data_IF_347741583967
#
_entry.id   IF_347741583967
#
_cell.length_a   1.000
_cell.length_b   1.000
_cell.length_c   1.000
_cell.angle_alpha   90.00
_cell.angle_beta   90.00
_cell.angle_gamma   90.00
#
_symmetry.space_group_name_H-M   'P 1'
#
loop_
_entity.id
_entity.type
_entity.pdbx_description
1 polymer ?
#
# COMPACT_ATOMS: atom_id res chain seq x y z
N UNK A 1 -37.79 -9.07 30.91
CA UNK A 1 -36.64 -9.59 32.48
C UNK A 1 -35.56 -10.43 31.90
N UNK A 2 -34.18 -9.24 31.43
CA UNK A 2 -32.92 -10.01 31.49
C UNK A 2 -32.33 -11.11 30.66
N UNK A 3 -32.15 -10.38 29.49
CA UNK A 3 -31.08 -11.46 28.41
C UNK A 3 -29.80 -11.12 29.27
N UNK A 4 -29.13 -12.06 29.30
CA UNK A 4 -27.82 -12.39 30.19
C UNK A 4 -27.07 -11.98 29.42
N UNK A 5 -26.45 -10.69 29.23
CA UNK A 5 -25.63 -10.44 28.60
C UNK A 5 -24.17 -10.95 29.00
N UNK A 6 -23.68 -12.25 28.47
CA UNK A 6 -22.67 -13.20 28.52
C UNK A 6 -21.46 -12.22 28.28
N UNK A 7 -20.50 -11.75 29.06
CA UNK A 7 -19.28 -10.84 28.59
C UNK A 7 -18.24 -12.21 28.05
N UNK A 8 -18.57 -11.30 26.86
CA UNK A 8 -17.49 -11.75 25.49
C UNK A 8 -16.04 -11.53 25.82
N UNK A 9 -15.76 -13.14 26.57
CA UNK A 9 -14.31 -13.47 26.75
C UNK A 9 -13.89 -14.29 25.63
N UNK A 10 -13.65 -13.52 24.38
CA UNK A 10 -12.33 -14.11 23.94
C UNK A 10 -10.90 -13.44 24.20
N UNK A 11 -9.65 -14.02 24.74
CA UNK A 11 -8.39 -13.67 24.62
C UNK A 11 -8.16 -12.81 23.22
N UNK A 12 -7.28 -11.91 23.79
CA UNK A 12 -6.52 -10.98 22.27
C UNK A 12 -6.35 -11.46 21.89
N UNK A 13 -5.39 -12.46 21.97
CA UNK A 13 -4.50 -13.18 20.86
C UNK A 13 -5.56 -14.27 20.19
N UNK A 14 -6.86 -14.49 20.48
CA UNK A 14 -7.97 -14.50 19.72
C UNK A 14 -8.80 -14.04 18.75
N UNK A 15 -9.01 -12.48 19.25
CA UNK A 15 -9.08 -11.83 18.65
C UNK A 15 -8.17 -11.22 17.04
N UNK A 16 -7.16 -10.67 17.46
CA UNK A 16 -6.01 -10.67 16.96
C UNK A 16 -5.60 -11.52 15.59
N UNK A 17 -5.88 -13.16 16.41
CA UNK A 17 -6.31 -14.06 14.99
C UNK A 17 -7.55 -14.00 14.47
N UNK A 18 -8.28 -14.01 15.11
CA UNK A 18 -9.55 -13.98 13.85
C UNK A 18 -9.68 -12.40 12.96
N UNK A 19 -9.14 -11.22 13.55
CA UNK A 19 -8.95 -10.04 12.47
C UNK A 19 -8.19 -10.46 11.70
N UNK A 20 -7.06 -11.05 11.48
CA UNK A 20 -6.09 -11.36 10.56
C UNK A 20 -6.41 -12.62 9.60
N UNK A 21 -7.09 -13.89 10.06
CA UNK A 21 -7.73 -14.47 9.24
C UNK A 21 -9.05 -14.23 8.61
N UNK A 22 -9.88 -13.45 9.05
CA UNK A 22 -10.77 -12.21 8.28
C UNK A 22 -10.77 -12.57 7.14
N UNK A 23 -11.82 -12.90 6.84
CA UNK A 23 -12.12 -13.01 4.93
C UNK A 23 -13.53 -12.37 4.68
N UNK A 24 -13.32 -10.76 4.12
CA UNK A 24 -14.10 -10.12 4.63
C UNK A 24 -15.52 -10.39 2.97
N UNK A 25 -16.68 -10.36 3.21
CA UNK A 25 -17.57 -10.43 2.49
C UNK A 25 -17.74 -10.19 0.51
N UNK A 26 -17.09 -10.40 -0.11
CA UNK A 26 -17.14 -9.90 -1.62
C UNK A 26 -18.61 -9.13 -1.89
N UNK A 27 -18.62 -7.89 -2.23
CA UNK A 27 -19.84 -7.47 -2.50
C UNK A 27 -20.10 -8.03 -3.95
N UNK A 28 -21.19 -8.18 -4.34
CA UNK A 28 -21.73 -8.55 -5.54
C UNK A 28 -22.29 -7.74 -6.35
N UNK A 29 -21.41 -8.06 -7.22
CA UNK A 29 -21.29 -7.30 -8.75
C UNK A 29 -22.02 -7.81 -10.20
N UNK A 30 -22.17 -7.26 -11.00
CA UNK A 30 -23.18 -7.59 -12.21
C UNK A 30 -22.02 -8.05 -13.11
N UNK A 31 -21.91 -9.23 -13.55
CA UNK A 31 -20.72 -9.59 -14.46
C UNK A 31 -20.45 -8.60 -15.93
N UNK A 32 -21.23 -7.95 -16.15
CA UNK A 32 -20.87 -6.59 -17.17
C UNK A 32 -20.46 -5.13 -16.08
N UNK A 33 -20.33 -5.14 -14.88
CA UNK A 33 -19.59 -4.30 -14.03
C UNK A 33 -18.35 -4.82 -13.83
N UNK A 34 -18.57 -5.73 -13.77
CA UNK A 34 -16.65 -6.87 -13.09
C UNK A 34 -15.90 -6.32 -14.30
N UNK A 35 -16.70 -7.21 -15.71
CA UNK A 35 -15.30 -6.83 -16.88
C UNK A 35 -15.36 -5.28 -16.98
N UNK A 36 -16.14 -4.29 -17.04
CA UNK A 36 -16.23 -2.84 -17.25
C UNK A 36 -15.12 -2.58 -16.59
N UNK A 37 -14.68 -2.80 -15.31
CA UNK A 37 -14.01 -2.77 -14.21
C UNK A 37 -12.39 -3.35 -14.34
N UNK A 38 -12.32 -4.64 -14.93
CA UNK A 38 -11.31 -5.43 -15.15
C UNK A 38 -10.73 -4.72 -16.82
N UNK A 39 -11.16 -3.83 -17.49
CA UNK A 39 -10.68 -3.35 -19.08
C UNK A 39 -9.99 -1.51 -17.59
N UNK A 40 -10.61 -1.26 -17.40
CA UNK A 40 -10.01 -0.23 -16.35
C UNK A 40 -9.07 -0.05 -16.16
N UNK A 41 -8.97 -0.88 -15.20
CA UNK A 41 -7.92 -1.72 -13.85
C UNK A 41 -6.75 -1.70 -14.89
N UNK A 42 -6.97 -2.50 -16.05
CA UNK A 42 -6.06 -3.13 -17.03
C UNK A 42 -5.40 -1.91 -17.72
N UNK A 43 -5.63 -1.11 -18.27
CA UNK A 43 -5.52 -0.13 -19.04
C UNK A 43 -5.01 1.00 -17.71
N UNK A 44 -5.10 1.25 -16.49
CA UNK A 44 -4.38 2.22 -15.92
C UNK A 44 -3.46 1.58 -14.82
N UNK A 45 -2.85 0.27 -15.12
CA UNK A 45 -1.91 -0.32 -14.68
C UNK A 45 -0.95 -0.24 -15.48
N UNK A 46 -1.12 -0.66 -16.91
CA UNK A 46 -0.35 -0.37 -17.80
C UNK A 46 0.36 1.22 -17.88
N UNK A 47 -0.59 2.47 -17.99
CA UNK A 47 -0.39 3.83 -17.62
C UNK A 47 0.73 3.77 -16.57
N UNK A 48 -0.05 3.74 -15.73
CA UNK A 48 0.94 3.91 -14.22
C UNK A 48 2.22 3.39 -14.26
N UNK A 49 2.29 2.05 -14.47
CA UNK A 49 3.59 1.23 -15.21
C UNK A 49 4.30 1.82 -15.63
N UNK A 50 4.34 2.90 -16.88
CA UNK A 50 4.89 3.21 -17.70
C UNK A 50 4.99 4.43 -17.08
N UNK A 51 4.42 4.94 -16.28
CA UNK A 51 4.55 6.72 -16.22
C UNK A 51 5.19 6.92 -14.78
N UNK A 52 5.20 5.63 -13.79
CA UNK A 52 6.48 5.22 -13.11
C UNK A 52 7.65 5.07 -13.09
N UNK A 53 7.63 3.79 -14.54
CA UNK A 53 9.42 4.05 -14.80
C UNK A 53 9.87 5.06 -15.73
N UNK A 54 9.65 5.69 -16.34
CA UNK A 54 9.51 6.93 -16.83
C UNK A 54 10.16 7.59 -15.53
N UNK A 55 9.61 8.28 -14.76
CA UNK A 55 9.32 8.94 -13.35
C UNK A 55 10.99 8.65 -12.57
N UNK A 56 10.99 7.60 -12.41
CA UNK A 56 12.14 7.43 -11.41
C UNK A 56 13.46 6.81 -12.70
N UNK A 57 13.63 6.93 -13.61
CA UNK A 57 14.64 7.23 -14.81
C UNK A 57 14.91 8.83 -15.26
N UNK A 58 14.42 9.89 -14.22
CA UNK A 58 14.68 11.35 -14.11
C UNK A 58 15.94 11.44 -13.15
N UNK A 59 16.55 12.38 -13.30
CA UNK A 59 17.51 12.95 -11.92
C UNK A 59 17.19 13.11 -10.86
N UNK A 60 17.16 12.73 -9.92
CA UNK A 60 16.74 13.30 -8.63
C UNK A 60 16.91 14.66 -8.59
N UNK A 61 16.34 15.77 -7.71
CA UNK A 61 16.02 16.73 -7.75
C UNK A 61 15.14 17.62 -9.02
N UNK A 62 14.50 16.70 -10.26
CA UNK A 62 14.60 17.90 -11.24
C UNK A 62 13.10 17.88 -11.12
N UNK A 63 12.45 19.22 -11.49
CA UNK A 63 11.14 19.32 -11.13
C UNK A 63 9.91 18.32 -11.92
N UNK A 64 10.74 17.67 -13.21
CA UNK A 64 9.72 16.64 -13.86
C UNK A 64 9.30 15.88 -12.91
N UNK A 65 10.69 15.62 -11.93
CA UNK A 65 9.54 14.20 -10.99
C UNK A 65 8.46 14.54 -10.50
N UNK A 66 8.66 15.72 -9.77
CA UNK A 66 7.51 15.71 -8.94
C UNK A 66 6.07 16.30 -9.70
N UNK A 67 6.25 16.83 -10.87
CA UNK A 67 4.79 16.67 -11.73
C UNK A 67 5.01 14.99 -11.83
N UNK A 68 6.14 14.56 -12.36
CA UNK A 68 5.24 13.00 -12.64
C UNK A 68 4.89 12.07 -11.81
N UNK A 69 5.54 12.24 -10.39
CA UNK A 69 4.92 11.61 -9.32
C UNK A 69 3.47 11.73 -8.66
N UNK A 70 3.33 13.66 -9.09
CA UNK A 70 1.59 13.70 -8.94
C UNK A 70 0.73 13.49 -9.87
N UNK A 71 1.33 13.29 -10.90
CA UNK A 71 0.64 12.98 -12.08
C UNK A 71 0.41 11.10 -12.40
N UNK A 72 1.21 10.54 -11.35
CA UNK A 72 0.91 8.94 -11.28
C UNK A 72 0.09 8.97 -10.18
N UNK A 73 -0.08 9.29 -9.29
CA UNK A 73 -0.98 9.52 -8.00
C UNK A 73 -2.08 9.88 -8.76
N UNK A 74 -2.26 10.55 -9.61
CA UNK A 74 -3.89 10.99 -10.42
C UNK A 74 -3.85 10.35 -11.26
N UNK A 75 -3.16 9.21 -11.98
CA UNK A 75 -3.53 7.48 -12.59
C UNK A 75 -4.29 7.11 -11.55
N UNK A 76 -3.61 6.77 -11.18
CA UNK A 76 -4.13 5.40 -9.95
C UNK A 76 -5.69 6.22 -9.47
N UNK A 77 -5.52 7.35 -8.55
CA UNK A 77 -6.58 7.28 -8.06
C UNK A 77 -8.48 7.83 -9.01
N UNK A 78 -7.69 8.36 -10.13
CA UNK A 78 -8.63 8.58 -11.19
C UNK A 78 -9.23 7.05 -11.63
N UNK A 79 -8.17 6.17 -12.08
CA UNK A 79 -8.39 4.95 -12.30
C UNK A 79 -8.98 3.84 -11.17
N UNK A 80 -9.07 4.17 -9.96
CA UNK A 80 -9.56 3.74 -8.78
C UNK A 80 -11.06 4.20 -8.80
N UNK A 81 -10.92 5.56 -9.09
CA UNK A 81 -12.61 6.01 -9.05
C UNK A 81 -13.83 5.89 -10.11
N UNK A 82 -13.32 5.54 -11.30
CA UNK A 82 -13.62 5.52 -12.87
C UNK A 82 -14.12 3.95 -12.55
N UNK A 83 -13.12 3.08 -12.18
CA UNK A 83 -13.52 1.61 -12.10
C UNK A 83 -14.51 1.14 -11.06
N UNK A 84 -14.83 2.49 -9.98
CA UNK A 84 -16.23 1.91 -9.10
C UNK A 84 -16.10 2.04 -7.56
N UNK A 85 -17.37 1.89 -6.86
CA UNK A 85 -16.77 1.95 -5.26
C UNK A 85 -16.07 1.56 -4.51
N UNK A 86 -15.42 2.22 -3.98
CA UNK A 86 -14.17 2.28 -2.68
C UNK A 86 -15.15 2.03 -1.69
N UNK A 87 -14.21 0.83 -0.47
CA UNK A 87 -15.24 0.59 0.34
C UNK A 87 -14.00 0.91 1.18
N UNK A 88 -14.17 1.93 2.76
CA UNK A 88 -13.34 2.19 3.56
C UNK A 88 -13.21 0.65 4.55
N UNK A 89 -13.86 -0.09 4.60
CA UNK A 89 -14.10 -1.60 5.13
C UNK A 89 -13.89 -1.69 6.57
N UNK A 90 -14.26 -2.15 7.73
CA UNK A 90 -14.56 -2.37 8.48
C UNK A 90 -13.77 -3.88 9.66
N UNK A 91 -13.44 -3.54 10.65
CA UNK A 91 -12.72 -4.62 11.45
C UNK A 91 -13.53 -5.01 12.95
N UNK A 92 -14.01 -6.19 13.14
CA UNK A 92 -15.09 -6.71 14.26
C UNK A 92 -13.68 -6.76 15.34
N UNK A 93 -14.05 -5.69 16.41
CA UNK A 93 -12.77 -5.76 17.55
C UNK A 93 -13.77 -5.96 18.86
N UNK A 94 -13.33 -6.55 19.87
CA UNK A 94 -14.37 -6.61 21.23
C UNK A 94 -16.14 -7.22 20.90
N UNK A 95 -16.47 -7.58 19.75
CA UNK A 95 -17.68 -7.59 19.36
C UNK A 95 -18.40 -6.64 18.87
N UNK A 96 -17.64 -5.32 18.48
CA UNK A 96 -18.20 -4.18 17.87
C UNK A 96 -17.05 -3.77 17.09
N UNK A 97 -18.46 -3.37 15.19
CA UNK A 97 -17.19 -3.35 13.82
C UNK A 97 -17.12 -1.71 14.01
N UNK A 98 -15.89 -1.49 14.14
CA UNK A 98 -14.85 -0.51 14.10
C UNK A 98 -14.35 -0.30 12.91
N UNK A 99 -13.89 1.09 12.19
CA UNK A 99 -12.77 1.75 11.21
C UNK A 99 -11.84 0.89 11.68
N UNK A 100 -10.83 -0.06 10.89
CA UNK A 100 -9.23 0.01 11.25
C UNK A 100 -8.60 1.19 11.53
N UNK A 101 -8.86 2.16 11.53
CA UNK A 101 -8.12 3.12 11.74
C UNK A 101 -6.34 2.79 13.32
N UNK A 102 -6.40 2.14 14.50
CA UNK A 102 -5.98 1.63 14.93
C UNK A 102 -5.37 0.52 14.52
N UNK A 103 -5.31 -0.54 13.65
CA UNK A 103 -4.33 -1.31 13.43
C UNK A 103 -3.73 -1.17 11.78
N UNK A 104 -4.28 -0.64 10.93
CA UNK A 104 -3.27 0.15 10.20
C UNK A 104 -2.55 0.91 10.62
N UNK A 105 -2.65 1.56 11.37
CA UNK A 105 -1.06 2.76 12.05
C UNK A 105 -0.54 1.63 12.48
N UNK A 106 -0.60 1.00 13.59
CA UNK A 106 -0.23 -0.22 14.16
C UNK A 106 0.62 -0.57 13.23
N UNK A 107 0.16 -1.30 12.24
CA UNK A 107 0.72 -2.50 11.22
C UNK A 107 1.47 -1.43 10.47
N UNK A 108 1.46 -0.32 10.09
CA UNK A 108 2.00 0.68 9.35
C UNK A 108 3.76 0.88 10.32
N UNK A 109 3.28 1.30 11.56
CA UNK A 109 4.76 1.55 12.29
C UNK A 109 5.27 0.26 12.39
N UNK A 110 5.21 -0.88 12.40
CA UNK A 110 5.96 -2.39 12.48
C UNK A 110 6.51 -2.49 11.69
N UNK A 111 5.47 -2.56 10.24
CA UNK A 111 6.03 -2.55 9.57
C UNK A 111 7.42 -1.60 9.21
N UNK A 112 7.03 -0.08 9.21
CA UNK A 112 8.34 0.62 9.25
C UNK A 112 9.74 0.68 9.99
N UNK A 113 9.30 0.05 11.30
CA UNK A 113 9.89 -0.42 12.02
C UNK A 113 10.63 -1.53 11.57
N UNK A 114 10.03 -2.80 11.44
CA UNK A 114 11.16 -3.89 10.43
C UNK A 114 11.68 -3.69 9.22
N UNK A 115 11.59 -2.32 8.72
CA UNK A 115 12.01 -1.93 7.75
C UNK A 115 13.01 -1.46 7.65
N UNK A 116 13.27 -0.21 9.00
CA UNK A 116 14.31 0.24 9.37
C UNK A 116 15.30 -0.60 10.25
N UNK A 117 14.82 -1.93 11.14
CA UNK A 117 16.03 -2.68 11.89
C UNK A 117 16.68 -2.94 10.13
N UNK A 118 16.12 -3.52 9.49
CA UNK A 118 16.74 -4.70 7.95
C UNK A 118 17.43 -3.14 7.04
N UNK A 119 17.17 -1.90 7.45
CA UNK A 119 17.72 -0.97 6.67
C UNK A 119 19.49 -1.04 7.61
N UNK A 120 19.45 -1.02 8.82
CA UNK A 120 20.67 -1.22 9.59
C UNK A 120 21.51 -2.67 9.32
N UNK A 121 20.77 -3.59 8.84
CA UNK A 121 21.20 -5.09 8.40
C UNK A 121 22.52 -4.56 6.95
N UNK A 122 21.09 -3.38 5.53
CA UNK A 122 21.43 -3.73 4.27
C UNK A 122 22.73 -2.41 4.23
N UNK A 123 22.69 -1.81 5.00
CA UNK A 123 24.16 -0.58 5.12
C UNK A 123 24.99 -0.76 5.26
N UNK A 124 25.38 -2.57 5.60
CA UNK A 124 26.55 -3.04 6.04
C UNK A 124 26.96 -4.08 4.53
N UNK A 125 25.97 -3.96 3.32
CA UNK A 125 26.36 -4.53 2.40
C UNK A 125 26.37 -3.70 1.33
N UNK A 126 27.33 -3.23 0.58
CA UNK A 126 27.73 -2.39 -0.52
C UNK A 126 26.35 -2.33 -1.39
N UNK A 127 26.59 -3.47 -2.50
CA UNK A 127 25.88 -3.81 -3.47
C UNK A 127 24.58 -3.61 -2.88
N UNK A 128 23.78 -3.53 -1.75
CA UNK A 128 22.20 -3.38 -1.65
C UNK A 128 22.27 -2.42 -1.10
N UNK A 129 22.96 -1.51 0.07
CA UNK A 129 23.35 -0.20 0.46
C UNK A 129 23.38 0.54 -0.92
N UNK A 130 23.81 0.31 -2.16
CA UNK A 130 24.01 1.13 -3.27
C UNK A 130 22.43 1.69 -3.76
N UNK A 131 22.10 0.78 -3.94
CA UNK A 131 20.57 0.30 -4.44
C UNK A 131 19.34 1.24 -3.42
N UNK A 132 19.44 0.91 -2.24
CA UNK A 132 18.57 1.60 -1.42
C UNK A 132 18.83 3.54 -1.85
N UNK A 133 19.72 3.79 -1.39
CA UNK A 133 20.46 4.73 -1.44
C UNK A 133 20.19 5.81 -2.77
N UNK A 134 20.42 5.14 -3.80
CA UNK A 134 19.94 5.81 -5.05
C UNK A 134 18.34 5.90 -5.23
N UNK A 135 17.42 5.33 -4.53
CA UNK A 135 15.73 5.80 -4.21
C UNK A 135 16.79 7.21 -3.13
N UNK A 136 16.78 6.65 -2.30
CA UNK A 136 16.81 7.77 -0.72
C UNK A 136 17.38 9.87 -1.35
N UNK A 137 18.11 9.26 -2.72
CA UNK A 137 18.00 10.44 -2.88
C UNK A 137 17.15 10.98 -3.58
N UNK A 138 16.36 10.59 -3.87
CA UNK A 138 15.17 11.57 -4.43
C UNK A 138 14.36 12.38 -2.90
N UNK A 139 15.01 11.54 -1.98
CA UNK A 139 14.03 12.50 -0.94
C UNK A 139 14.97 13.61 -0.42
N UNK A 140 15.67 13.99 -0.76
CA UNK A 140 16.89 15.01 -0.25
C UNK A 140 16.98 15.91 -1.33
N UNK A 141 16.82 15.70 -2.74
CA UNK A 141 17.23 16.22 -3.97
C UNK A 141 15.70 17.79 -4.06
N UNK A 142 15.66 18.41 -3.25
CA UNK A 142 14.66 19.55 -3.80
C UNK A 142 13.62 19.93 -2.45
N UNK A 143 12.86 19.84 -2.50
CA UNK A 143 11.73 20.40 -0.81
C UNK A 143 11.17 19.16 -0.54
N UNK A 144 11.79 19.34 0.84
CA UNK A 144 11.44 17.86 1.87
C UNK A 144 10.16 17.75 2.01
N UNK A 145 9.55 19.20 2.50
CA UNK A 145 8.03 18.90 2.64
C UNK A 145 7.08 18.29 1.40
N UNK A 146 7.91 18.74 0.45
CA UNK A 146 6.49 18.09 -0.82
C UNK A 146 7.33 16.91 -1.43
N UNK A 147 8.05 16.38 -1.23
CA UNK A 147 8.66 14.97 -1.12
C UNK A 147 7.85 14.03 -0.02
N UNK A 148 7.94 14.55 1.15
CA UNK A 148 6.95 14.31 2.30
C UNK A 148 5.07 14.07 1.55
N UNK A 149 5.00 15.16 1.30
CA UNK A 149 3.57 14.96 0.32
C UNK A 149 3.46 14.27 -0.17
N UNK A 150 4.20 14.31 -1.32
CA UNK A 150 4.21 12.93 -2.17
C UNK A 150 3.87 12.28 -2.07
N UNK A 151 5.24 11.65 -0.82
CA UNK A 151 4.62 9.97 -0.48
C UNK A 151 3.70 9.73 0.08
N UNK A 152 2.96 10.84 0.69
CA UNK A 152 1.95 10.51 1.60
C UNK A 152 0.54 10.25 0.26
N UNK A 153 0.22 10.91 -0.55
CA UNK A 153 -0.18 11.36 -2.10
C UNK A 153 -0.41 9.94 -2.68
N UNK A 154 0.87 9.34 -2.75
CA UNK A 154 0.76 8.57 -3.61
C UNK A 154 0.66 6.96 -2.97
N UNK A 155 1.05 7.01 -1.73
CA UNK A 155 1.19 6.16 -0.42
C UNK A 155 -0.79 5.92 -0.14
N UNK A 156 -1.52 6.48 -0.21
CA UNK A 156 -2.93 6.71 -0.75
C UNK A 156 -3.17 6.14 -1.83
N UNK A 157 -2.66 7.09 -3.24
CA UNK A 157 -3.62 6.32 -4.81
C UNK A 157 -3.06 5.31 -5.11
N UNK A 158 -1.52 4.78 -4.64
CA UNK A 158 -1.70 3.04 -5.17
C UNK A 158 -2.70 2.47 -4.47
N UNK A 159 -3.37 2.32 -2.64
CA UNK A 159 -4.07 1.73 -2.01
C UNK A 159 -4.94 1.74 -2.49
N UNK A 160 -5.40 2.97 -2.73
CA UNK A 160 -6.81 2.98 -3.65
C UNK A 160 -7.34 2.22 -5.34
N UNK A 161 -5.82 1.98 -5.90
CA UNK A 161 -5.86 1.25 -7.30
C UNK A 161 -5.66 -0.05 -6.66
N UNK A 162 -4.42 -0.47 -6.33
CA UNK A 162 -4.30 -2.03 -5.59
C UNK A 162 -4.78 -2.82 -4.81
N UNK A 163 -5.15 -2.32 -3.91
CA UNK A 163 -6.19 -2.25 -2.98
C UNK A 163 -7.57 -2.63 -3.11
N UNK A 164 -8.10 -1.22 -3.45
CA UNK A 164 -9.23 -1.07 -4.08
C UNK A 164 -9.47 -1.55 -5.31
N UNK A 165 -9.53 -0.77 -6.49
CA UNK A 165 -9.60 -1.16 -7.67
C UNK A 165 -9.53 -2.73 -8.05
N UNK A 166 -8.27 -2.77 -8.12
CA UNK A 166 -7.73 -4.13 -8.50
C UNK A 166 -8.04 -4.98 -8.04
N UNK A 167 -7.63 -5.20 -6.65
CA UNK A 167 -8.37 -6.25 -5.58
C UNK A 167 -9.62 -6.78 -5.96
N UNK A 168 -10.70 -5.56 -6.25
CA UNK A 168 -12.24 -5.95 -6.22
C UNK A 168 -12.01 -6.61 -7.86
N UNK A 169 -11.49 -6.38 -8.51
CA UNK A 169 -11.79 -6.60 -9.89
C UNK A 169 -11.59 -8.26 -10.18
N UNK A 170 -10.23 -8.87 -9.59
CA UNK A 170 -10.17 -10.27 -9.78
C UNK A 170 -11.12 -10.80 -8.44
N UNK A 171 -12.09 -10.82 -7.53
CA UNK A 171 -13.07 -11.18 -7.34
C UNK A 171 -12.41 -12.55 -6.65
N UNK A 172 -12.39 -13.15 -6.50
CA UNK A 172 -12.39 -14.68 -6.02
C UNK A 172 -11.24 -15.24 -6.51
N UNK A 173 -10.40 -14.51 -7.71
CA UNK A 173 -9.49 -15.75 -8.42
C UNK A 173 -8.04 -15.32 -7.38
N UNK A 174 -7.48 -15.61 -6.65
CA UNK A 174 -6.14 -15.19 -5.66
C UNK A 174 -6.18 -13.90 -5.67
N UNK A 175 -6.91 -13.23 -5.08
CA UNK A 175 -6.96 -11.54 -4.98
C UNK A 175 -5.50 -11.12 -4.51
N UNK A 176 -4.98 -11.81 -3.00
CA UNK A 176 -4.05 -11.44 -2.19
C UNK A 176 -2.84 -11.81 -3.38
N UNK A 177 -2.83 -12.46 -3.94
CA UNK A 177 -1.42 -13.00 -4.27
C UNK A 177 -1.28 -12.41 -5.83
N UNK A 178 -2.53 -12.11 -6.78
CA UNK A 178 -2.67 -11.44 -7.77
C UNK A 178 -2.12 -9.86 -7.43
N UNK A 179 -2.71 -8.94 -6.70
CA UNK A 179 -2.68 -7.71 -6.40
C UNK A 179 -1.32 -7.58 -6.03
N UNK A 180 -0.52 -8.45 -5.41
CA UNK A 180 0.44 -8.33 -5.02
C UNK A 180 1.61 -8.24 -5.84
N UNK A 181 2.01 -9.57 -6.79
CA UNK A 181 2.45 -9.71 -8.13
C UNK A 181 2.25 -8.34 -8.62
N UNK A 182 1.08 -7.86 -9.30
CA UNK A 182 1.11 -6.99 -10.22
C UNK A 182 1.26 -5.63 -9.45
N UNK A 183 1.35 -5.14 -8.32
CA UNK A 183 1.85 -4.28 -7.73
C UNK A 183 3.40 -4.66 -7.46
N UNK A 184 4.04 -5.49 -7.11
CA UNK A 184 5.62 -5.90 -7.24
C UNK A 184 6.07 -6.01 -8.73
N UNK A 185 5.58 -5.83 -9.88
CA UNK A 185 6.00 -5.73 -10.97
C UNK A 185 5.78 -4.53 -11.47
N UNK A 186 4.71 -3.58 -11.29
CA UNK A 186 4.38 -2.29 -11.29
C UNK A 186 5.74 -1.50 -10.84
N UNK A 187 5.87 -1.73 -9.61
CA UNK A 187 6.86 -0.57 -8.55
C UNK A 187 8.37 -1.57 -8.91
N UNK A 188 8.82 -2.51 -9.67
CA UNK A 188 9.93 -2.80 -10.77
C UNK A 188 10.06 -2.18 -11.47
N UNK A 189 8.94 -1.62 -12.40
CA UNK A 189 9.30 -0.72 -13.56
C UNK A 189 9.97 0.56 -13.59
N UNK A 190 10.61 0.79 -11.94
CA UNK A 190 11.29 1.89 -11.51
C UNK A 190 12.68 1.50 -11.73
N UNK A 191 12.96 0.17 -12.14
CA UNK A 191 14.51 -0.24 -12.13
C UNK A 191 15.13 -0.89 -11.11
N UNK A 192 14.58 -0.65 -9.82
CA UNK A 192 15.00 -0.53 -8.51
C UNK A 192 14.70 -2.05 -7.95
N UNK A 193 15.25 -3.13 -8.12
CA UNK A 193 14.95 -4.79 -7.28
C UNK A 193 14.80 -4.29 -6.15
N UNK A 194 15.30 -3.38 -4.84
CA UNK A 194 15.15 -2.60 -3.56
C UNK A 194 13.56 -2.30 -3.64
N UNK A 195 12.95 -1.53 -4.31
CA UNK A 195 11.83 -1.14 -4.53
C UNK A 195 10.62 -2.69 -5.01
N UNK A 196 11.25 -3.43 -5.45
CA UNK A 196 10.43 -4.68 -5.81
C UNK A 196 10.50 -5.39 -4.33
N UNK A 197 11.21 -5.47 -3.83
CA UNK A 197 11.54 -6.46 -2.73
C UNK A 197 10.59 -6.04 -1.44
N UNK A 198 10.69 -4.49 -1.11
CA UNK A 198 9.62 -3.88 -0.55
C UNK A 198 8.36 -3.87 -0.94
N UNK A 199 8.29 -4.26 -2.24
CA UNK A 199 6.89 -4.09 -2.85
C UNK A 199 5.69 -5.09 -2.44
N UNK A 200 7.25 -6.38 -2.29
CA UNK A 200 6.51 -7.43 -1.99
C UNK A 200 5.87 -8.16 -0.55
N UNK A 201 6.91 -7.26 0.68
CA UNK A 201 6.13 -7.33 2.28
C UNK A 201 5.03 -6.10 2.33
N UNK A 202 5.15 -5.29 2.17
CA UNK A 202 3.72 -4.00 1.91
C UNK A 202 2.86 -4.76 0.66
N UNK A 203 3.22 -5.01 -0.43
CA UNK A 203 2.31 -5.79 -1.17
C UNK A 203 1.71 -6.78 -0.46
N UNK A 204 2.07 -8.19 0.17
CA UNK A 204 1.38 -8.85 1.31
C UNK A 204 0.61 -8.37 2.02
N UNK A 205 1.33 -7.49 3.51
CA UNK A 205 0.68 -6.85 4.14
C UNK A 205 -0.33 -6.28 4.04
N UNK A 206 -0.55 -5.15 3.22
CA UNK A 206 -1.55 -4.52 3.06
C UNK A 206 -2.88 -5.20 1.88
N UNK A 207 -2.47 -6.37 1.22
CA UNK A 207 -3.01 -7.17 0.70
C UNK A 207 -4.15 -7.80 1.80
N UNK A 208 -3.44 -8.84 2.20
CA UNK A 208 -3.87 -9.39 3.72
C UNK A 208 -4.80 -8.51 4.44
N UNK A 209 -4.72 -6.86 5.04
CA UNK A 209 -5.70 -6.13 5.81
C UNK A 209 -6.75 -5.92 4.75
N UNK A 210 -6.40 -5.53 3.43
CA UNK A 210 -7.65 -5.32 2.16
C UNK A 210 -8.34 -6.84 2.54
N UNK A 211 -7.85 -8.09 3.08
CA UNK A 211 -8.85 -9.02 2.91
C UNK A 211 -9.49 -9.29 4.24
N UNK A 212 -8.92 -8.92 5.52
CA UNK A 212 -9.42 -8.71 6.37
C UNK A 212 -10.19 -7.74 7.20
N UNK A 213 -10.19 -6.56 6.69
CA UNK A 213 -10.88 -5.39 6.65
C UNK A 213 -12.49 -5.27 5.72
N UNK A 214 -12.20 -5.60 4.86
CA UNK A 214 -12.62 -5.36 3.69
C UNK A 214 -12.57 -4.39 2.25
N UNK A 215 -11.54 -3.16 3.25
CA UNK A 215 -12.05 -2.30 2.30
C UNK A 215 -10.20 -1.84 2.24
N UNK A 216 -10.14 -0.39 2.08
CA UNK A 216 -8.69 0.33 1.76
C UNK A 216 -8.09 1.06 2.69
N UNK A 217 -9.27 1.21 4.09
CA UNK A 217 -8.54 2.19 5.03
C UNK A 217 -7.46 1.76 5.84
N UNK A 218 -7.35 0.38 6.13
CA UNK A 218 -5.94 -0.10 6.75
C UNK A 218 -4.57 -0.04 6.41
N UNK A 219 -4.70 -0.50 4.90
CA UNK A 219 -3.95 -0.62 3.77
C UNK A 219 -3.68 0.74 3.80
N UNK A 220 -4.41 1.77 3.32
CA UNK A 220 -3.89 3.22 3.37
C UNK A 220 -2.86 3.86 4.38
N UNK A 221 -3.59 3.57 5.55
CA UNK A 221 -3.14 3.78 6.70
C UNK A 221 -1.66 3.11 7.13
N UNK A 222 -1.48 2.23 6.45
CA UNK A 222 -0.16 1.37 6.94
C UNK A 222 1.42 1.75 6.29
N UNK A 223 0.47 1.58 4.37
CA UNK A 223 1.54 2.79 3.50
C UNK A 223 1.94 3.51 3.92
N UNK A 224 1.25 4.91 4.51
CA UNK A 224 1.14 6.04 4.64
C UNK A 224 2.58 6.34 5.91
N UNK A 225 1.86 4.77 6.78
CA UNK A 225 3.04 5.11 8.44
C UNK A 225 4.58 4.60 8.01
N UNK A 226 4.37 3.64 7.20
CA UNK A 226 5.13 2.87 6.35
C UNK A 226 6.14 4.22 5.99
N UNK A 227 5.61 4.46 4.91
CA UNK A 227 6.21 5.70 3.50
C UNK A 227 6.64 6.42 4.23
N UNK A 228 5.90 7.35 5.54
CA UNK A 228 6.68 8.40 6.75
C UNK A 228 8.11 7.74 6.91
N UNK A 229 7.87 6.41 7.55
CA UNK A 229 8.96 5.98 8.26
C UNK A 229 10.35 5.55 6.92
N UNK A 230 9.41 5.58 5.74
CA UNK A 230 10.88 5.51 4.50
C UNK A 230 11.59 6.71 4.96
N UNK A 231 10.97 7.81 4.12
CA UNK A 231 11.42 9.27 3.86
C UNK A 231 11.82 10.02 5.23
N UNK A 232 11.38 10.01 6.53
CA UNK A 232 11.70 10.48 7.72
C UNK A 232 13.12 10.51 8.39
N UNK A 233 13.17 8.70 8.34
CA UNK A 233 14.16 8.07 9.13
C UNK A 233 15.11 7.16 8.42
N UNK A 234 14.77 6.77 6.76
CA UNK A 234 16.07 5.62 6.35
C UNK A 234 16.97 6.71 5.56
N UNK A 235 16.39 7.84 4.99
CA UNK A 235 17.56 8.90 4.45
C UNK A 235 19.19 9.13 5.55
N UNK A 236 18.67 9.92 6.58
CA UNK A 236 20.22 9.94 7.57
C UNK A 236 20.40 8.79 7.94
N UNK A 237 20.09 8.10 8.34
CA UNK A 237 20.77 6.48 8.66
C UNK A 237 21.40 5.78 7.74
N UNK A 238 21.43 6.54 6.35
CA UNK A 238 22.48 6.36 4.93
C UNK A 238 22.91 7.19 4.38
N UNK A 239 23.36 8.14 5.46
CA UNK A 239 23.79 9.56 5.02
C UNK A 239 23.68 10.21 4.25
N UNK A 240 22.41 10.16 4.11
CA UNK A 240 21.69 11.34 2.49
C UNK A 240 20.54 11.63 3.27
#
# INVERSE_FOLDING_TARGET
MSQSTAPYHSSVFAELRRAVTNVAVPHHESPSVVRRRRVIVAITLVVGAAVLGYSLRRHPGEASFYWLTVALAAVWTAGALVSGPLHLGGICWRGRNQRPVITGTTVGLLVGGAFVVGGLIAREIPAVSELITRVLLFAHQGSFLLVVLITVINGVAEELFFRGALYTALGRYHPVLISTLLYTAATMASGNPMLGFAAIILGTVCALERRASGGVLAPVLTHVGWGLIMVLVLPPMFGV
#
